data_IF_890284864708
#
_entry.id   IF_890284864708
#
_cell.length_a   1.000
_cell.length_b   1.000
_cell.length_c   1.000
_cell.angle_alpha   90.00
_cell.angle_beta   90.00
_cell.angle_gamma   90.00
#
_symmetry.space_group_name_H-M   'P 1'
#
loop_
_entity.id
_entity.type
_entity.pdbx_description
1 polymer ?
#
# COMPACT_ATOMS: atom_id res chain seq x y z
N UNK A 1 -4.65 -3.46 -0.49
CA UNK A 1 -4.09 -3.55 -2.09
C UNK A 1 -4.43 -4.70 -2.63
N UNK A 2 -5.23 -5.29 -3.78
CA UNK A 2 -6.04 -6.41 -4.11
C UNK A 2 -5.95 -6.89 -6.05
N UNK A 3 -5.12 -7.88 -5.92
CA UNK A 3 -4.98 -8.31 -6.94
C UNK A 3 -5.78 -9.45 -7.69
N UNK A 4 -6.93 -9.24 -8.10
CA UNK A 4 -7.77 -10.33 -8.32
C UNK A 4 -7.70 -11.38 -9.45
N UNK A 5 -6.31 -11.07 -10.15
CA UNK A 5 -5.39 -12.12 -11.29
C UNK A 5 -4.46 -12.98 -10.82
N UNK A 6 -3.62 -11.92 -10.00
CA UNK A 6 -2.94 -13.24 -9.24
C UNK A 6 -3.41 -13.54 -7.81
N UNK A 7 -4.45 -12.89 -7.70
CA UNK A 7 -5.07 -13.75 -6.46
C UNK A 7 -4.42 -12.99 -4.63
N UNK A 8 -4.17 -12.23 -5.03
CA UNK A 8 -3.34 -11.35 -3.95
C UNK A 8 -4.19 -10.06 -2.95
N UNK A 9 -3.71 -10.30 -1.45
CA UNK A 9 -4.07 -9.29 -0.63
C UNK A 9 -3.43 -8.43 -0.06
N UNK A 10 -2.68 -7.36 -0.20
CA UNK A 10 -1.49 -6.98 0.11
C UNK A 10 -1.92 -5.91 1.36
N UNK A 11 -1.38 -5.60 2.33
CA UNK A 11 -1.14 -5.21 3.58
C UNK A 11 -0.31 -4.14 3.58
N UNK A 12 -0.33 -2.15 3.49
CA UNK A 12 0.34 -1.82 3.70
C UNK A 12 0.50 -0.54 4.79
N UNK A 13 1.51 -0.13 5.48
CA UNK A 13 1.38 0.64 6.61
C UNK A 13 2.70 1.34 6.87
N UNK A 14 2.37 2.38 6.25
CA UNK A 14 3.65 3.43 6.17
C UNK A 14 4.13 3.49 7.72
N UNK A 15 3.73 3.30 8.64
CA UNK A 15 4.16 3.88 10.24
C UNK A 15 4.51 2.24 11.32
N UNK A 16 4.48 1.22 10.62
CA UNK A 16 4.71 0.34 11.21
C UNK A 16 4.60 -0.02 12.45
N UNK A 17 2.75 0.14 12.37
CA UNK A 17 2.11 0.22 13.88
C UNK A 17 1.47 -1.14 14.48
N UNK A 18 1.17 -1.35 15.28
CA UNK A 18 0.23 -2.50 15.34
C UNK A 18 -0.93 -2.78 15.41
N UNK A 19 -1.46 -1.50 14.43
CA UNK A 19 -2.88 -1.65 13.60
C UNK A 19 -2.21 -2.71 12.19
N UNK A 20 -1.39 -2.80 11.36
CA UNK A 20 -1.06 -3.75 11.12
C UNK A 20 -2.08 -5.42 10.78
N UNK A 21 -2.16 -5.79 12.15
CA UNK A 21 -2.34 -7.22 12.33
C UNK A 21 -3.90 -6.92 12.04
N UNK A 22 -4.44 -6.12 13.15
CA UNK A 22 -5.97 -6.29 13.03
C UNK A 22 -6.49 -5.81 11.05
N UNK A 23 -5.35 -4.85 10.67
CA UNK A 23 -6.42 -5.16 9.07
C UNK A 23 -5.86 -5.99 8.43
N UNK A 24 -4.92 -7.09 8.84
CA UNK A 24 -4.26 -8.47 8.26
C UNK A 24 -6.09 -9.05 8.82
N UNK A 25 -6.30 -9.45 9.39
CA UNK A 25 -7.11 -9.74 10.40
C UNK A 25 -8.41 -9.61 9.26
N UNK A 26 -8.96 -8.23 8.71
CA UNK A 26 -9.68 -7.62 8.28
C UNK A 26 -9.90 -7.63 7.08
N UNK A 27 -8.38 -7.73 6.10
CA UNK A 27 -8.48 -8.51 5.21
C UNK A 27 -8.76 -9.57 4.75
N UNK A 28 -8.52 -10.91 5.39
CA UNK A 28 -8.81 -12.46 5.78
C UNK A 28 -10.08 -12.32 5.62
N UNK A 29 -10.77 -11.66 6.63
CA UNK A 29 -12.60 -11.75 6.24
C UNK A 29 -12.84 -11.31 4.70
N UNK A 30 -12.33 -10.15 4.46
CA UNK A 30 -12.54 -9.29 3.33
C UNK A 30 -12.70 -10.29 1.88
N UNK A 31 -11.71 -11.02 1.63
CA UNK A 31 -11.30 -11.98 1.01
C UNK A 31 -12.59 -13.00 0.81
N UNK A 32 -13.29 -13.36 1.82
CA UNK A 32 -14.57 -13.98 1.38
C UNK A 32 -15.71 -13.39 0.69
N UNK A 33 -15.51 -12.04 0.46
CA UNK A 33 -16.40 -11.60 -0.27
C UNK A 33 -15.47 -11.10 -1.64
N UNK A 34 -14.93 -11.59 -2.21
CA UNK A 34 -14.56 -11.22 -3.20
C UNK A 34 -14.75 -12.28 -4.11
N UNK A 35 -14.65 -12.12 -5.92
CA UNK A 35 -15.71 -12.87 -6.64
C UNK A 35 -14.49 -13.93 -6.86
N UNK A 36 -15.59 -15.42 -6.67
CA UNK A 36 -15.32 -16.81 -6.77
C UNK A 36 -14.74 -17.11 -8.02
N UNK A 37 -14.82 -16.18 -9.01
CA UNK A 37 -14.65 -16.34 -10.86
C UNK A 37 -13.03 -16.87 -10.63
N UNK A 38 -12.17 -16.34 -9.61
CA UNK A 38 -10.93 -16.41 -9.40
C UNK A 38 -10.16 -17.86 -8.89
N UNK A 39 -9.26 -18.51 -9.54
CA UNK A 39 -9.32 -19.72 -9.67
C UNK A 39 -7.94 -20.54 -8.95
N UNK A 40 -7.57 -19.27 -7.28
CA UNK A 40 -6.88 -19.53 -6.84
C UNK A 40 -6.99 -18.96 -5.45
N UNK A 41 -6.67 -19.73 -4.20
CA UNK A 41 -7.23 -18.93 -3.04
C UNK A 41 -6.31 -17.76 -2.68
N UNK A 42 -7.17 -16.31 -2.31
CA UNK A 42 -6.34 -14.96 -2.07
C UNK A 42 -5.69 -15.43 -0.88
N UNK A 43 -4.02 -14.82 -1.43
CA UNK A 43 -2.99 -14.70 -0.01
C UNK A 43 -2.85 -13.39 0.45
N UNK A 44 -3.18 -13.53 1.62
CA UNK A 44 -3.30 -12.10 2.58
C UNK A 44 -1.33 -11.80 2.87
N UNK A 45 -1.07 -10.83 2.73
CA UNK A 45 0.55 -10.71 3.62
C UNK A 45 0.66 -9.43 3.60
N UNK A 46 1.72 -8.67 4.28
CA UNK A 46 2.10 -7.45 4.68
C UNK A 46 3.26 -6.99 3.24
N UNK A 47 2.61 -5.84 2.69
CA UNK A 47 3.45 -5.50 1.14
C UNK A 47 5.02 -4.41 2.07
N UNK A 48 5.78 -4.83 1.25
CA UNK A 48 7.31 -4.45 1.93
C UNK A 48 7.44 -3.71 0.70
N UNK A 49 6.68 -2.14 0.62
CA UNK A 49 7.37 -1.20 -0.19
C UNK A 49 8.62 -0.87 -0.14
N UNK A 50 9.55 -1.09 0.29
CA UNK A 50 11.18 -1.04 0.72
C UNK A 50 11.03 1.10 0.63
N UNK A 51 9.92 1.65 0.90
CA UNK A 51 10.60 3.11 1.72
C UNK A 51 10.76 3.30 3.10
N UNK A 52 11.09 2.26 3.79
CA UNK A 52 11.32 2.77 5.48
C UNK A 52 9.83 3.03 5.93
N UNK A 53 9.99 3.23 6.93
CA UNK A 53 8.83 3.58 7.76
C UNK A 53 9.14 5.33 8.15
N UNK A 54 7.76 5.56 8.11
CA UNK A 54 7.66 7.36 8.30
C UNK A 54 7.39 7.71 9.78
N UNK A 55 8.35 8.40 9.78
CA UNK A 55 8.97 9.39 11.06
C UNK A 55 8.19 10.36 11.38
N UNK A 56 7.37 10.70 10.57
CA UNK A 56 6.43 12.38 10.56
C UNK A 56 4.87 11.73 11.25
N UNK A 57 4.37 12.71 11.65
CA UNK A 57 2.70 12.39 11.21
C UNK A 57 1.49 12.68 10.05
N UNK A 58 2.46 13.17 9.43
CA UNK A 58 1.40 14.01 8.37
C UNK A 58 1.47 13.43 6.81
N UNK A 59 2.78 12.56 6.78
CA UNK A 59 3.05 12.28 5.17
C UNK A 59 2.54 10.57 4.84
N UNK A 60 1.42 10.36 6.04
CA UNK A 60 0.81 8.45 5.47
C UNK A 60 0.27 8.30 4.33
N UNK A 61 -0.69 9.62 3.88
CA UNK A 61 -1.16 9.92 2.81
C UNK A 61 -0.59 9.49 1.30
N UNK A 62 0.65 9.95 1.41
CA UNK A 62 1.75 9.67 0.88
C UNK A 62 2.53 8.33 0.20
N UNK A 63 2.69 8.22 1.55
CA UNK A 63 3.74 6.57 1.57
C UNK A 63 2.25 5.91 0.88
N UNK A 64 1.08 5.80 1.66
CA UNK A 64 -0.04 4.78 0.64
C UNK A 64 -0.03 5.22 -0.89
N UNK A 65 -0.28 5.81 -1.05
CA UNK A 65 0.01 6.37 -2.89
C UNK A 65 1.33 5.89 -3.38
N UNK A 66 2.12 6.24 -2.76
CA UNK A 66 3.48 5.67 -3.29
C UNK A 66 3.67 4.25 -3.28
N UNK A 67 3.06 3.32 -2.56
CA UNK A 67 2.97 2.08 -2.40
C UNK A 67 2.13 1.41 -3.16
N UNK A 68 1.12 2.19 -3.52
CA UNK A 68 -0.13 1.60 -4.21
C UNK A 68 0.39 1.80 -5.99
N UNK A 69 0.93 2.71 -6.24
CA UNK A 69 1.58 3.41 -7.39
C UNK A 69 2.28 1.69 -7.54
N UNK A 70 3.61 1.69 -6.79
CA UNK A 70 4.70 -0.07 -6.81
C UNK A 70 3.55 -1.20 -7.06
N UNK A 71 2.45 -1.18 -6.25
CA UNK A 71 1.92 -2.27 -6.59
C UNK A 71 0.63 -2.31 -8.00
N UNK A 72 0.70 -1.33 -8.46
CA UNK A 72 0.54 -1.05 -9.16
C UNK A 72 1.18 -1.16 -11.02
N UNK A 73 2.83 -1.63 -10.41
CA UNK A 73 3.60 -2.02 -11.30
C UNK A 73 4.86 -0.86 -11.45
N UNK A 74 4.47 0.26 -10.96
CA UNK A 74 5.60 1.36 -10.94
C UNK A 74 7.11 0.87 -10.42
N UNK A 75 8.23 1.21 -10.43
CA UNK A 75 9.20 1.35 -10.25
C UNK A 75 9.61 1.43 -8.79
N UNK A 76 10.37 0.35 -8.18
CA UNK A 76 10.81 0.50 -6.39
C UNK A 76 11.49 1.84 -6.36
N UNK A 77 10.71 2.55 -5.05
CA UNK A 77 12.04 4.08 -5.00
C UNK A 77 12.97 4.00 -4.12
N UNK A 78 12.70 2.88 -3.38
CA UNK A 78 13.59 2.83 -1.92
C UNK A 78 13.04 3.54 -1.08
N UNK A 79 14.48 3.85 -0.05
CA UNK A 79 14.32 5.18 0.77
C UNK A 79 13.74 6.38 0.24
N UNK A 80 12.73 7.13 0.55
CA UNK A 80 12.73 8.70 0.38
C UNK A 80 12.68 9.77 1.42
N UNK A 81 13.32 11.28 1.14
CA UNK A 81 13.68 11.72 1.99
C UNK A 81 12.57 13.06 2.03
N UNK A 82 12.58 14.08 2.85
CA UNK A 82 11.75 14.32 3.03
C UNK A 82 11.19 15.48 1.97
N UNK A 83 12.61 16.02 1.02
CA UNK A 83 12.09 16.95 0.33
C UNK A 83 12.10 16.50 -0.82
N UNK A 84 12.06 15.06 -0.97
CA UNK A 84 11.37 13.98 -2.21
C UNK A 84 10.25 14.11 -2.10
N UNK A 85 9.51 13.47 -0.47
CA UNK A 85 8.21 13.81 -0.37
C UNK A 85 7.55 14.71 -0.33
N UNK A 86 8.06 16.12 -0.36
CA UNK A 86 7.39 17.18 -0.69
C UNK A 86 7.32 17.25 -2.41
N UNK A 87 7.91 17.34 -3.21
CA UNK A 87 8.21 16.85 -4.68
C UNK A 87 7.09 16.06 -5.01
N UNK A 88 6.89 15.05 -4.12
CA UNK A 88 5.93 14.01 -4.79
C UNK A 88 4.50 14.43 -4.29
N UNK A 89 4.02 15.15 -2.97
CA UNK A 89 2.98 15.68 -2.66
C UNK A 89 2.35 16.56 -3.82
N UNK A 90 3.58 17.57 -4.26
CA UNK A 90 3.26 18.48 -4.98
C UNK A 90 2.64 17.93 -6.33
N UNK A 91 3.28 16.61 -6.84
CA UNK A 91 3.23 16.04 -7.82
C UNK A 91 1.58 15.62 -7.89
N UNK A 92 1.16 14.66 -6.86
CA UNK A 92 -0.06 14.34 -6.54
C UNK A 92 -1.43 15.55 -6.69
N UNK A 93 -0.92 16.88 -6.07
CA UNK A 93 -2.19 18.06 -5.57
C UNK A 93 -2.06 18.19 -7.32
N UNK A 94 -1.13 18.19 -8.19
CA UNK A 94 -1.06 18.17 -9.52
C UNK A 94 -1.38 17.99 -10.21
N UNK A 95 -1.85 16.75 -9.92
CA UNK A 95 -3.34 15.64 -10.94
C UNK A 95 -4.55 16.14 -10.51
N UNK A 96 -4.55 16.42 -9.40
CA UNK A 96 -5.59 16.72 -8.72
C UNK A 96 -6.79 18.44 -9.81
N UNK A 97 -5.47 18.98 -9.85
CA UNK A 97 -6.03 20.38 -10.34
C UNK A 97 -5.79 20.62 -11.74
#
# INVERSE_FOLDING_TARGET
>A
MIDLEGGTVEVYDSSSSSYTMSVRVLAQTLVHLLPTSVQTPFRVWVFDSGLGVQTDSYNCGIYVLLAFEMFCGAEPLGYVDKKTLQCLRYRYLRMCL
#
